data_IF_617391890172
#
_entry.id   IF_617391890172
#
_cell.length_a   1.000
_cell.length_b   1.000
_cell.length_c   1.000
_cell.angle_alpha   90.00
_cell.angle_beta   90.00
_cell.angle_gamma   90.00
#
_symmetry.space_group_name_H-M   'P 1'
#
loop_
_entity.id
_entity.type
_entity.pdbx_description
1 polymer ?
#
# COMPACT_ATOMS: atom_id res chain seq x y z
N UNK A 1 -24.23 3.54 -10.80
CA UNK A 1 -24.02 4.59 -9.97
C UNK A 1 -23.60 3.84 -8.97
N UNK A 2 -22.51 4.25 -8.50
CA UNK A 2 -21.67 3.77 -7.17
C UNK A 2 -22.07 4.90 -5.77
N UNK A 3 -22.54 4.47 -4.61
CA UNK A 3 -22.18 5.18 -3.52
C UNK A 3 -20.88 5.25 -2.59
N UNK A 4 -20.77 6.18 -1.76
CA UNK A 4 -19.53 6.02 -0.98
C UNK A 4 -19.90 5.05 -0.06
N UNK A 5 -18.52 4.53 0.49
CA UNK A 5 -19.03 3.39 1.77
C UNK A 5 -17.91 3.53 3.05
N UNK A 6 -18.58 3.34 3.90
CA UNK A 6 -17.65 2.97 5.28
C UNK A 6 -17.97 1.77 5.81
N UNK A 7 -17.22 1.36 7.01
CA UNK A 7 -17.72 0.23 7.85
C UNK A 7 -19.24 0.11 8.33
N UNK A 8 -19.89 -0.80 8.52
CA UNK A 8 -21.13 -0.80 8.95
C UNK A 8 -20.72 -0.96 10.88
N UNK A 9 -20.03 -1.38 11.46
CA UNK A 9 -19.66 -1.47 12.73
C UNK A 9 -17.97 -1.47 13.19
N UNK A 10 -18.16 -0.75 14.23
CA UNK A 10 -16.69 -0.68 14.72
C UNK A 10 -16.07 -2.15 14.82
N UNK A 11 -14.53 -2.04 14.85
CA UNK A 11 -13.70 -3.13 15.03
C UNK A 11 -12.20 -3.07 14.97
N UNK A 12 -11.72 -3.85 16.10
CA UNK A 12 -10.15 -2.84 16.82
C UNK A 12 -9.25 -4.46 16.13
N UNK A 13 -7.97 -4.27 16.47
CA UNK A 13 -6.65 -5.16 16.36
C UNK A 13 -5.50 -4.29 17.27
N UNK A 14 -4.91 -4.89 18.00
CA UNK A 14 -3.53 -4.64 18.60
C UNK A 14 -2.46 -5.50 17.83
N UNK A 15 -1.63 -5.21 17.82
CA UNK A 15 -0.03 -5.81 18.01
C UNK A 15 0.95 -4.44 18.30
N UNK A 16 2.08 -4.92 17.54
CA UNK A 16 3.36 -4.10 17.98
C UNK A 16 3.55 -2.91 16.52
N UNK A 17 4.60 -2.11 16.64
CA UNK A 17 5.14 -1.33 15.59
C UNK A 17 6.22 -2.11 14.90
N UNK A 18 6.49 -2.25 13.68
CA UNK A 18 7.55 -2.91 13.14
C UNK A 18 8.64 -2.29 13.43
N UNK A 19 9.28 -0.84 13.42
CA UNK A 19 10.12 0.08 13.50
C UNK A 19 10.62 0.63 15.03
N UNK A 20 9.39 0.64 15.88
CA UNK A 20 9.55 1.06 17.05
C UNK A 20 9.39 0.06 18.24
N UNK A 21 8.95 -1.21 17.94
CA UNK A 21 8.51 -2.36 18.67
C UNK A 21 7.63 -1.48 19.54
N UNK A 22 7.06 -0.54 19.53
CA UNK A 22 5.81 0.10 20.80
C UNK A 22 4.41 -0.57 20.15
N UNK A 23 3.89 -1.71 21.38
CA UNK A 23 2.18 -1.92 21.34
C UNK A 23 1.57 -0.80 20.85
N UNK A 24 0.64 -0.74 19.68
CA UNK A 24 -0.20 -0.16 19.42
C UNK A 24 -1.74 -0.69 19.32
N UNK A 25 -2.77 -0.24 19.36
CA UNK A 25 -4.37 -0.26 19.49
C UNK A 25 -4.70 0.42 18.02
N UNK A 26 -4.93 -0.42 17.53
CA UNK A 26 -6.07 -0.08 16.13
C UNK A 26 -7.44 0.20 16.19
N UNK A 27 -7.97 0.87 16.15
CA UNK A 27 -10.11 0.76 16.15
C UNK A 27 -10.01 1.51 14.90
N UNK A 28 -11.09 0.77 14.24
CA UNK A 28 -11.69 1.54 12.91
C UNK A 28 -13.38 1.88 13.38
N UNK A 29 -13.48 3.22 12.78
CA UNK A 29 -15.02 3.78 13.57
C UNK A 29 -15.71 3.75 12.11
N UNK A 30 -17.01 3.63 11.95
CA UNK A 30 -17.54 4.43 10.81
C UNK A 30 -17.87 5.97 10.35
N UNK A 31 -17.29 6.02 9.73
CA UNK A 31 -17.39 7.62 9.77
C UNK A 31 -18.20 8.38 8.15
N UNK A 32 -19.19 9.54 8.35
CA UNK A 32 -19.67 9.88 7.39
C UNK A 32 -19.39 10.20 5.95
N UNK A 33 -20.27 10.58 5.46
CA UNK A 33 -19.68 10.67 3.86
C UNK A 33 -18.49 12.09 3.85
N UNK A 34 -17.97 12.32 2.69
CA UNK A 34 -16.70 12.80 2.44
C UNK A 34 -15.69 13.03 3.45
N UNK A 35 -15.75 12.16 4.70
CA UNK A 35 -14.53 12.21 5.51
C UNK A 35 -13.19 11.37 4.73
N UNK A 36 -12.85 10.79 3.98
CA UNK A 36 -12.37 9.83 3.67
C UNK A 36 -11.35 9.31 4.51
N UNK A 37 -10.10 8.75 4.50
CA UNK A 37 -9.32 8.10 5.32
C UNK A 37 -8.88 8.90 6.39
N UNK A 38 -9.53 8.93 7.55
CA UNK A 38 -9.03 9.78 8.66
C UNK A 38 -8.19 8.97 9.81
N UNK A 39 -7.15 9.36 10.15
CA UNK A 39 -6.52 8.62 11.38
C UNK A 39 -6.87 9.58 12.76
N UNK A 40 -6.91 9.45 13.40
CA UNK A 40 -6.84 9.78 15.42
C UNK A 40 -5.84 9.45 15.78
N UNK A 41 -4.90 10.41 16.12
CA UNK A 41 -3.80 9.88 17.31
C UNK A 41 -5.09 10.20 18.87
N UNK A 42 -5.25 8.57 19.15
CA UNK A 42 -6.33 8.74 20.50
C UNK A 42 -5.59 9.11 21.51
N UNK A 43 -4.42 8.54 21.53
CA UNK A 43 -3.32 9.30 22.42
C UNK A 43 -2.99 10.66 22.64
N UNK A 44 -3.19 11.34 21.48
CA UNK A 44 -3.06 12.92 21.56
C UNK A 44 -4.76 13.68 21.48
N UNK A 45 -5.47 13.47 22.47
CA UNK A 45 -6.42 13.98 22.18
C UNK A 45 -7.33 13.84 20.83
N UNK A 46 -7.34 12.44 19.96
CA UNK A 46 -7.50 12.11 19.23
C UNK A 46 -7.33 13.32 17.49
N UNK A 47 -5.93 13.96 17.59
CA UNK A 47 -5.00 14.42 16.89
C UNK A 47 -5.69 14.20 15.32
N UNK A 48 -6.19 14.58 14.53
CA UNK A 48 -6.64 14.28 13.24
C UNK A 48 -5.33 14.34 12.23
N UNK A 49 -5.18 13.11 11.27
CA UNK A 49 -4.20 12.95 10.16
C UNK A 49 -5.00 12.47 8.91
N UNK A 50 -5.24 13.40 8.11
CA UNK A 50 -5.69 12.97 6.82
C UNK A 50 -4.90 12.28 6.13
N UNK A 51 -5.37 10.83 5.60
CA UNK A 51 -4.33 9.97 4.45
C UNK A 51 -4.42 10.26 2.89
N UNK A 52 -3.60 11.83 3.08
CA UNK A 52 -3.34 12.28 1.92
C UNK A 52 -2.13 12.90 1.28
N UNK A 53 -1.86 12.74 0.34
CA UNK A 53 -0.47 13.53 -0.06
C UNK A 53 0.22 14.74 0.28
N UNK A 54 -0.35 15.38 0.69
CA UNK A 54 -0.22 16.77 1.55
C UNK A 54 0.57 16.39 3.02
N UNK A 55 0.40 15.20 3.78
CA UNK A 55 0.41 14.71 4.81
C UNK A 55 1.79 13.93 4.68
N UNK A 56 2.40 13.19 3.35
CA UNK A 56 2.75 12.67 3.05
C UNK A 56 4.75 13.49 4.43
N UNK A 57 5.29 12.17 5.29
CA UNK A 57 6.43 12.80 5.77
C UNK A 57 7.67 12.19 5.17
N UNK A 58 8.52 11.67 6.13
CA UNK A 58 9.55 10.59 6.00
C UNK A 58 9.15 8.42 4.91
N UNK A 59 9.32 8.76 4.12
CA UNK A 59 9.31 7.43 3.08
C UNK A 59 10.55 6.63 2.97
N UNK A 60 11.19 6.06 4.32
CA UNK A 60 12.59 5.91 4.17
C UNK A 60 11.68 3.96 5.28
N UNK A 61 11.94 3.32 4.47
CA UNK A 61 11.41 1.83 4.90
C UNK A 61 9.97 1.80 5.14
N UNK A 62 9.29 2.30 5.56
CA UNK A 62 7.71 2.68 5.44
C UNK A 62 7.37 3.95 5.55
N UNK A 63 5.76 3.85 4.59
CA UNK A 63 5.09 5.32 4.76
C UNK A 63 4.80 5.87 5.55
N UNK A 64 5.00 7.39 5.87
CA UNK A 64 4.86 8.22 7.16
C UNK A 64 4.42 9.20 6.48
N UNK A 65 3.08 9.52 7.72
CA UNK A 65 2.32 10.79 7.69
C UNK A 65 2.71 11.91 8.49
N UNK A 66 2.66 13.25 8.91
CA UNK A 66 2.97 13.99 9.59
C UNK A 66 2.03 15.29 9.48
N UNK A 67 1.45 15.46 10.25
CA UNK A 67 0.89 16.74 10.43
C UNK A 67 0.88 17.74 12.11
N UNK A 68 1.52 18.87 11.60
CA UNK A 68 1.59 19.84 12.52
C UNK A 68 2.80 19.69 13.74
N UNK A 69 3.39 17.96 13.17
CA UNK A 69 4.70 17.60 14.14
C UNK A 69 4.42 16.52 14.65
N UNK A 70 2.79 16.03 14.40
CA UNK A 70 2.35 14.55 15.28
C UNK A 70 3.29 13.61 13.69
N UNK A 71 3.28 13.08 14.04
CA UNK A 71 3.73 11.82 13.25
C UNK A 71 2.78 10.26 13.49
N UNK A 72 2.61 9.89 12.18
CA UNK A 72 2.20 8.44 12.23
C UNK A 72 2.85 7.55 10.92
N UNK A 73 3.35 6.30 11.33
CA UNK A 73 4.24 5.96 10.23
C UNK A 73 4.01 4.24 9.57
N UNK A 74 4.09 3.75 9.00
CA UNK A 74 3.77 2.22 8.49
C UNK A 74 2.52 1.65 8.01
N UNK A 75 2.18 3.03 7.25
CA UNK A 75 0.49 3.31 7.42
C UNK A 75 0.00 1.93 5.91
N UNK A 76 1.08 2.00 5.02
CA UNK A 76 0.94 1.04 3.71
C UNK A 76 0.08 0.23 3.49
N UNK A 77 0.07 -0.76 4.88
CA UNK A 77 -0.31 -2.04 4.79
C UNK A 77 -2.18 -1.86 5.08
N UNK A 78 -2.28 -1.11 6.05
CA UNK A 78 -3.69 -0.68 6.35
C UNK A 78 -4.49 -0.24 5.32
N UNK A 79 -3.58 1.19 4.70
CA UNK A 79 -4.19 1.57 3.80
C UNK A 79 -4.70 0.99 2.73
N UNK A 80 -3.42 -0.08 1.98
CA UNK A 80 -4.06 -0.84 0.88
C UNK A 80 -4.92 -2.08 0.95
N UNK A 81 -5.18 -2.15 2.10
CA UNK A 81 -6.34 -2.92 2.65
C UNK A 81 -7.81 -2.52 2.95
N UNK A 82 -7.55 -0.66 3.11
CA UNK A 82 -8.96 -0.32 2.93
C UNK A 82 -9.42 0.20 1.75
N UNK A 83 -8.37 0.86 0.92
CA UNK A 83 -8.62 1.09 -0.71
C UNK A 83 -9.23 -0.06 -1.40
N UNK A 84 -8.06 -0.94 -1.03
CA UNK A 84 -9.31 -2.41 -1.90
C UNK A 84 -10.40 -2.51 -1.89
N UNK A 85 -10.44 -2.56 -0.67
CA UNK A 85 -12.04 -2.68 -0.01
C UNK A 85 -13.22 -1.77 -0.43
N UNK A 86 -12.45 -0.86 -1.03
CA UNK A 86 -13.58 0.28 -1.60
C UNK A 86 -14.07 0.80 -0.41
N UNK A 87 -13.16 1.13 0.94
CA UNK A 87 -14.05 1.92 2.24
C UNK A 87 -13.87 3.62 1.54
N UNK A 88 -14.31 4.30 1.45
CA UNK A 88 -14.15 5.83 0.67
C UNK A 88 -14.08 6.85 2.30
N UNK A 89 -14.72 6.46 3.76
CA UNK A 89 -14.48 6.96 4.74
C UNK A 89 -14.71 6.26 5.87
N UNK A 90 -13.72 6.50 6.72
CA UNK A 90 -13.90 5.41 8.08
C UNK A 90 -12.36 6.59 9.11
N UNK A 91 -12.99 6.46 10.01
CA UNK A 91 -11.89 7.06 11.57
C UNK A 91 -11.39 5.65 11.97
N UNK A 92 -9.47 6.30 11.76
CA UNK A 92 -8.46 5.29 12.33
C UNK A 92 -8.19 5.58 13.56
N UNK A 93 -9.04 5.30 14.62
CA UNK A 93 -8.36 5.78 16.20
C UNK A 93 -7.18 4.52 16.33
N UNK A 94 -5.88 5.41 16.61
CA UNK A 94 -4.45 4.18 17.32
C UNK A 94 -3.98 5.40 18.69
N UNK A 95 -3.63 4.31 19.39
CA UNK A 95 -2.91 5.04 20.50
C UNK A 95 -1.20 5.09 20.16
N UNK A 96 -0.77 5.00 19.35
CA UNK A 96 0.63 5.04 18.72
C UNK A 96 1.22 5.82 17.93
N UNK A 97 2.48 6.07 17.50
CA UNK A 97 3.36 6.45 16.60
C UNK A 97 3.18 6.03 15.50
N UNK A 98 3.20 4.43 15.58
CA UNK A 98 2.72 3.38 14.01
C UNK A 98 1.83 2.68 14.34
N UNK A 99 1.46 2.57 13.28
CA UNK A 99 0.50 0.57 12.92
C UNK A 99 1.16 -0.31 12.97
N UNK A 100 0.24 -0.79 13.60
CA UNK A 100 1.02 -2.16 14.46
C UNK A 100 1.35 -3.11 13.08
N UNK A 101 2.26 -3.79 12.94
CA UNK A 101 2.75 -4.80 11.22
C UNK A 101 1.94 -5.94 11.64
N UNK A 102 1.56 -6.41 12.64
CA UNK A 102 0.97 -7.75 12.76
C UNK A 102 2.18 -9.10 12.23
N UNK A 103 1.23 -9.74 11.01
CA UNK A 103 1.86 -10.82 10.17
C UNK A 103 2.75 -10.35 9.34
N UNK A 104 3.05 -8.89 9.29
CA UNK A 104 3.89 -8.54 8.25
C UNK A 104 3.32 -8.09 7.01
N UNK A 105 1.52 -8.79 6.52
CA UNK A 105 1.05 -8.66 5.68
C UNK A 105 -0.42 -7.80 5.94
N UNK A 106 -1.11 -7.62 4.68
CA UNK A 106 -2.49 -6.68 4.76
C UNK A 106 -3.69 -7.71 5.41
N UNK A 107 -3.19 -8.94 5.57
CA UNK A 107 -4.45 -9.76 5.49
C UNK A 107 -5.14 -9.83 6.71
N UNK A 108 -4.35 -9.67 8.00
CA UNK A 108 -5.16 -9.42 9.35
C UNK A 108 -6.23 -7.72 9.87
N UNK A 109 -5.89 -6.77 8.51
CA UNK A 109 -6.67 -5.74 8.06
C UNK A 109 -7.54 -6.35 7.25
N UNK A 110 -7.85 -7.13 6.50
CA UNK A 110 -8.84 -7.34 5.49
C UNK A 110 -10.01 -8.34 6.36
N UNK A 111 -9.48 -9.60 7.14
CA UNK A 111 -10.18 -9.95 8.29
C UNK A 111 -11.08 -8.67 9.20
N UNK A 112 -10.32 -7.89 9.24
CA UNK A 112 -10.96 -7.17 10.31
C UNK A 112 -11.87 -6.56 9.38
N UNK A 113 -11.87 -5.80 8.20
CA UNK A 113 -12.84 -5.47 7.53
C UNK A 113 -13.82 -6.41 6.73
N UNK A 114 -13.79 -7.54 7.01
CA UNK A 114 -15.15 -8.26 6.67
C UNK A 114 -15.85 -8.94 8.25
N UNK A 115 -15.25 -8.95 9.46
CA UNK A 115 -16.12 -8.74 10.40
C UNK A 115 -16.52 -7.25 10.64
N UNK A 116 -16.00 -6.53 9.92
CA UNK A 116 -17.13 -4.69 10.30
C UNK A 116 -18.41 -4.91 9.21
N UNK A 117 -17.69 -5.33 8.04
CA UNK A 117 -18.88 -5.28 7.37
C UNK A 117 -18.73 -3.74 6.38
N UNK A 118 -19.52 -3.34 5.26
CA UNK A 118 -19.64 -2.39 4.53
C UNK A 118 -21.04 -2.06 4.96
N UNK A 119 -21.04 -0.79 4.70
CA UNK A 119 -22.06 -0.01 4.70
C UNK A 119 -22.65 1.23 3.49
N UNK A 120 -22.85 1.19 2.51
CA UNK A 120 -23.28 2.28 1.46
C UNK A 120 -23.90 3.60 2.05
N UNK A 121 -23.40 5.21 2.12
CA UNK A 121 -23.71 6.33 2.41
C UNK A 121 -24.50 6.67 1.47
N UNK A 122 -25.47 7.71 1.54
CA UNK A 122 -26.35 8.66 0.78
C UNK A 122 -25.48 9.65 0.04
N UNK A 123 -24.40 9.40 -0.75
CA UNK A 123 -23.13 10.11 -1.22
C UNK A 123 -22.84 9.57 -2.47
N UNK A 124 -22.97 10.06 -3.64
CA UNK A 124 -22.23 9.49 -4.98
C UNK A 124 -20.83 9.27 -4.48
N UNK A 125 -20.03 8.23 -5.15
CA UNK A 125 -18.83 7.87 -4.70
C UNK A 125 -18.13 8.87 -6.11
N UNK A 126 -16.92 9.76 -5.78
CA UNK A 126 -16.17 10.57 -6.84
C UNK A 126 -14.99 9.28 -6.77
N UNK A 127 -14.38 9.45 -8.16
CA UNK A 127 -13.19 8.82 -9.14
C UNK A 127 -12.08 10.16 -9.02
N UNK A 128 -10.54 9.88 -8.91
CA UNK A 128 -10.05 10.42 -9.55
C UNK A 128 -9.38 10.13 -11.15
N UNK A 129 -9.95 10.82 -11.90
CA UNK A 129 -9.73 10.10 -13.50
C UNK A 129 -8.30 10.71 -13.76
N UNK A 130 -7.62 9.62 -14.39
CA UNK A 130 -6.25 10.27 -14.95
C UNK A 130 -6.34 10.77 -16.31
N UNK A 131 -6.19 12.08 -16.66
CA UNK A 131 -6.72 12.39 -18.36
C UNK A 131 -5.20 12.73 -19.05
N UNK A 132 -3.90 12.73 -19.07
CA UNK A 132 -2.59 12.39 -19.43
C UNK A 132 -1.64 11.28 -18.69
N UNK A 133 -0.71 11.21 -19.31
CA UNK A 133 0.62 10.30 -18.51
C UNK A 133 1.12 11.42 -17.81
N UNK A 134 1.77 10.59 -16.90
CA UNK A 134 2.63 11.17 -15.73
C UNK A 134 3.70 10.40 -15.14
N UNK A 135 4.64 11.02 -15.19
CA UNK A 135 5.96 10.03 -15.37
C UNK A 135 7.12 10.62 -14.66
N UNK A 136 7.66 9.29 -13.96
CA UNK A 136 8.93 9.82 -13.37
C UNK A 136 10.20 9.13 -13.98
N UNK A 137 11.35 9.27 -13.55
CA UNK A 137 12.68 8.06 -13.99
C UNK A 137 13.44 8.83 -13.39
N UNK A 138 14.16 7.99 -12.54
CA UNK A 138 15.27 8.38 -11.79
C UNK A 138 16.62 7.64 -11.45
N UNK A 139 17.48 7.82 -11.43
CA UNK A 139 18.59 6.76 -11.34
C UNK A 139 18.67 5.63 -9.89
N UNK A 140 19.11 4.30 -10.10
CA UNK A 140 18.92 3.72 -9.02
C UNK A 140 19.96 3.55 -8.15
N UNK A 141 19.44 3.82 -6.76
CA UNK A 141 20.76 4.22 -5.86
C UNK A 141 21.39 2.68 -5.17
N UNK A 142 20.61 1.90 -5.57
CA UNK A 142 21.18 0.87 -5.16
C UNK A 142 21.93 -0.34 -6.34
N UNK A 143 21.74 0.11 -7.64
CA UNK A 143 22.24 -0.45 -8.85
C UNK A 143 23.01 0.93 -9.67
N UNK A 144 24.46 0.93 -9.80
CA UNK A 144 24.74 1.62 -10.96
C UNK A 144 24.69 1.36 -12.07
N UNK A 145 24.45 2.24 -12.82
CA UNK A 145 23.87 2.35 -14.27
C UNK A 145 22.32 1.76 -14.48
N UNK A 146 21.51 1.48 -13.30
CA UNK A 146 20.07 1.23 -13.50
C UNK A 146 19.32 2.34 -13.27
N UNK A 147 18.17 2.19 -13.79
CA UNK A 147 16.94 3.26 -13.65
C UNK A 147 15.82 2.40 -13.21
N UNK A 148 15.27 3.64 -12.03
CA UNK A 148 14.27 3.05 -11.29
C UNK A 148 12.97 4.45 -12.34
N UNK A 149 11.44 3.36 -12.61
CA UNK A 149 10.87 4.21 -13.32
C UNK A 149 9.37 4.02 -13.12
N UNK A 150 8.38 4.98 -13.09
CA UNK A 150 6.89 5.28 -12.94
C UNK A 150 6.26 5.71 -13.63
N UNK A 151 4.93 5.00 -13.46
CA UNK A 151 4.10 6.17 -14.68
C UNK A 151 2.81 5.35 -14.06
N UNK A 152 1.92 6.80 -14.60
CA UNK A 152 0.09 7.01 -14.32
C UNK A 152 -0.56 7.07 -15.61
N UNK A 153 -0.77 6.31 -16.10
CA UNK A 153 -1.67 6.69 -17.39
C UNK A 153 -3.64 6.74 -17.47
N UNK A 154 -3.72 7.27 -18.18
CA UNK A 154 -5.38 7.27 -18.56
C UNK A 154 -6.16 5.73 -19.04
N UNK A 155 -6.73 5.44 -18.00
CA UNK A 155 -7.22 4.52 -18.15
C UNK A 155 -9.40 4.52 -17.54
N UNK A 156 -9.92 3.29 -17.58
CA UNK A 156 -11.15 3.63 -17.36
C UNK A 156 -11.56 2.57 -15.78
N UNK A 157 -10.29 1.89 -15.74
CA UNK A 157 -10.04 0.98 -14.23
C UNK A 157 -9.18 1.18 -13.52
N UNK A 158 -8.66 1.36 -12.40
CA UNK A 158 -7.49 1.20 -11.51
C UNK A 158 -7.03 -0.36 -12.23
N UNK A 159 -5.86 -0.23 -12.71
CA UNK A 159 -4.80 -1.00 -13.47
C UNK A 159 -3.68 -1.33 -12.55
N UNK A 160 -2.75 -1.94 -12.42
CA UNK A 160 -1.76 -1.74 -11.49
C UNK A 160 -0.70 -3.11 -12.26
N UNK A 161 0.61 -2.17 -12.56
CA UNK A 161 1.67 -3.38 -13.26
C UNK A 161 2.95 -3.25 -12.45
N UNK A 162 3.21 -3.93 -11.34
CA UNK A 162 4.50 -4.01 -10.59
C UNK A 162 5.70 -4.80 -10.92
N UNK A 163 7.03 -4.39 -11.42
CA UNK A 163 7.61 -5.06 -11.60
C UNK A 163 9.16 -4.45 -10.55
N UNK A 164 9.55 -6.19 -9.91
CA UNK A 164 10.40 -5.61 -9.14
C UNK A 164 11.88 -6.83 -9.77
N UNK A 165 12.58 -6.43 -8.94
CA UNK A 165 14.05 -6.47 -9.62
C UNK A 165 15.62 -6.85 -8.81
N UNK A 166 15.96 -7.72 -7.98
CA UNK A 166 16.54 -7.86 -7.03
C UNK A 166 17.52 -9.06 -7.10
N UNK A 167 19.36 -8.51 -7.36
CA UNK A 167 20.25 -9.56 -7.36
C UNK A 167 20.10 -10.34 -6.41
N UNK A 168 19.09 -11.21 -6.00
CA UNK A 168 18.80 -12.35 -4.82
C UNK A 168 18.26 -13.95 -5.95
N UNK A 169 18.77 -14.84 -5.34
CA UNK A 169 18.06 -15.99 -6.14
C UNK A 169 16.73 -16.48 -6.25
N UNK A 170 16.45 -16.40 -4.69
CA UNK A 170 14.92 -16.29 -4.71
C UNK A 170 13.58 -15.44 -5.47
N UNK A 171 14.31 -14.03 -5.15
CA UNK A 171 13.88 -12.95 -5.34
C UNK A 171 13.84 -12.55 -7.21
N UNK A 172 15.17 -12.40 -7.24
CA UNK A 172 15.32 -12.11 -9.07
C UNK A 172 14.35 -10.81 -9.72
N UNK A 173 13.69 -11.23 -10.62
CA UNK A 173 12.72 -10.61 -11.64
C UNK A 173 11.41 -11.14 -10.83
N UNK A 174 10.81 -10.20 -11.03
CA UNK A 174 8.65 -10.36 -10.24
C UNK A 174 8.04 -9.55 -11.01
N UNK A 175 7.00 -9.96 -11.67
CA UNK A 175 5.86 -9.12 -12.29
C UNK A 175 4.74 -9.42 -11.81
N UNK A 176 4.15 -8.07 -11.35
CA UNK A 176 2.70 -8.35 -10.56
C UNK A 176 1.50 -7.39 -11.63
N UNK A 177 0.75 -7.68 -12.38
CA UNK A 177 -0.14 -7.43 -13.28
C UNK A 177 -1.92 -7.50 -12.66
N UNK A 178 -2.84 -6.85 -11.94
CA UNK A 178 -3.73 -6.79 -11.93
C UNK A 178 -4.84 -5.81 -12.45
N UNK A 179 -6.01 -5.53 -12.39
CA UNK A 179 -6.87 -4.97 -12.13
C UNK A 179 -7.34 -4.93 -10.72
N UNK A 180 -7.44 -3.63 -9.72
CA UNK A 180 -7.48 -3.73 -8.27
C UNK A 180 -8.83 -3.41 -7.95
N UNK A 181 -9.13 -4.48 -6.54
CA UNK A 181 -10.65 -4.49 -6.44
C UNK A 181 -10.57 -5.72 -5.24
N UNK A 182 -11.55 -5.71 -4.35
CA UNK A 182 -11.41 -6.26 -3.25
C UNK A 182 -10.51 -7.99 -3.48
N UNK A 183 -11.47 -8.64 -4.32
CA UNK A 183 -11.10 -10.15 -4.58
C UNK A 183 -10.17 -9.86 -5.13
N UNK A 184 -9.80 -9.63 -5.68
CA UNK A 184 -8.21 -9.20 -6.44
C UNK A 184 -7.50 -9.31 -5.58
N UNK A 185 -7.47 -8.15 -4.90
CA UNK A 185 -6.73 -7.86 -4.02
C UNK A 185 -6.58 -8.85 -2.86
N UNK A 186 -7.46 -9.65 -2.35
CA UNK A 186 -7.61 -10.64 -1.43
C UNK A 186 -7.20 -12.13 -1.86
N UNK A 187 -7.02 -12.40 -3.10
CA UNK A 187 -6.65 -13.60 -3.86
C UNK A 187 -5.34 -13.63 -4.16
N UNK A 188 -5.05 -12.19 -4.49
CA UNK A 188 -3.40 -12.40 -4.82
C UNK A 188 -2.34 -11.60 -4.16
N UNK A 189 -2.64 -10.39 -2.97
CA UNK A 189 -2.17 -9.68 -2.51
C UNK A 189 -2.17 -9.59 -1.07
N UNK A 190 -3.46 -9.32 -0.27
CA UNK A 190 -3.27 -9.32 0.91
C UNK A 190 -2.42 -9.76 1.83
N UNK A 191 -2.41 -11.48 1.84
CA UNK A 191 -1.16 -12.32 2.22
C UNK A 191 0.00 -12.48 1.88
N UNK A 192 0.55 -11.52 1.06
CA UNK A 192 2.24 -11.12 0.84
C UNK A 192 3.03 -10.22 1.84
N UNK A 193 3.75 -11.49 2.60
CA UNK A 193 4.28 -11.06 4.18
C UNK A 193 5.95 -9.79 3.47
N UNK A 194 5.93 -8.65 4.35
CA UNK A 194 7.22 -7.75 4.24
C UNK A 194 8.24 -8.61 4.41
N UNK A 195 9.19 -7.81 3.68
CA UNK A 195 10.98 -8.99 3.74
C UNK A 195 11.83 -7.53 3.73
N UNK A 196 13.04 -8.51 4.48
CA UNK A 196 14.63 -7.63 4.22
C UNK A 196 15.25 -8.73 4.51
N UNK A 197 16.29 -8.01 3.87
CA UNK A 197 17.91 -9.00 3.97
C UNK A 197 18.24 -9.36 5.06
N UNK A 198 19.20 -10.32 5.35
CA UNK A 198 19.70 -10.43 6.30
C UNK A 198 20.36 -9.54 6.84
N UNK A 199 21.41 -9.22 5.74
CA UNK A 199 22.75 -8.21 5.89
C UNK A 199 22.41 -7.09 6.57
N UNK A 200 21.01 -6.68 6.51
CA UNK A 200 20.40 -5.05 6.57
C UNK A 200 19.84 -4.92 7.88
N UNK A 201 19.32 -6.23 8.18
CA UNK A 201 19.04 -6.37 10.12
C UNK A 201 20.20 -5.34 11.11
N UNK A 202 21.14 -5.82 10.93
CA UNK A 202 22.29 -4.88 11.48
C UNK A 202 21.99 -3.17 11.32
N UNK A 203 22.19 -3.05 10.35
CA UNK A 203 22.37 -1.18 10.45
C UNK A 203 21.12 -0.94 10.40
N UNK A 204 20.00 -1.51 9.82
CA UNK A 204 18.54 -0.81 10.17
C UNK A 204 18.32 -1.10 11.78
N UNK A 205 18.92 -2.14 13.12
CA UNK A 205 18.89 -2.05 14.38
C UNK A 205 19.56 -0.70 14.78
N UNK A 206 21.34 -0.81 14.43
CA UNK A 206 21.77 0.77 14.44
C UNK A 206 21.08 1.86 14.28
N UNK A 207 20.38 2.53 13.48
CA UNK A 207 19.45 3.13 13.02
C UNK A 207 17.85 3.57 13.66
N UNK A 208 17.94 2.02 14.97
CA UNK A 208 16.91 2.53 15.58
C UNK A 208 15.46 1.87 14.97
N UNK A 209 15.87 1.23 13.78
CA UNK A 209 14.51 0.71 13.65
C UNK A 209 14.13 -0.56 13.40
N UNK A 210 13.12 -1.48 13.03
CA UNK A 210 13.10 -3.03 13.11
C UNK A 210 12.66 -3.35 15.03
N UNK A 211 12.97 -2.55 15.73
CA UNK A 211 13.07 -2.91 17.11
C UNK A 211 11.77 -4.17 17.22
N UNK A 212 10.82 -4.10 16.63
CA UNK A 212 9.59 -4.97 16.46
C UNK A 212 9.46 -6.11 15.50
N UNK A 213 10.55 -5.91 14.73
CA UNK A 213 10.78 -6.86 13.54
C UNK A 213 11.23 -8.65 14.35
N UNK A 214 10.53 -9.45 13.76
CA UNK A 214 10.62 -11.02 14.08
C UNK A 214 10.37 -11.91 12.95
N UNK A 215 10.69 -13.28 13.01
CA UNK A 215 10.57 -14.29 11.95
C UNK A 215 9.25 -14.51 11.68
N UNK A 216 8.46 -13.67 12.48
CA UNK A 216 6.56 -14.18 12.51
C UNK A 216 6.03 -13.26 12.10
N UNK A 217 6.76 -11.93 11.69
CA UNK A 217 6.41 -10.50 11.41
C UNK A 217 6.80 -10.23 9.92
N UNK A 218 7.74 -10.70 9.42
CA UNK A 218 9.09 -10.38 8.15
C UNK A 218 9.20 -11.28 7.50
N UNK A 219 9.18 -11.68 6.18
CA UNK A 219 10.51 -12.81 5.67
C UNK A 219 12.30 -11.98 5.47
N UNK A 220 13.03 -13.09 6.42
CA UNK A 220 14.19 -12.77 6.42
C UNK A 220 14.81 -13.11 4.97
N UNK A 221 15.73 -13.21 4.27
CA UNK A 221 16.48 -13.68 2.82
C UNK A 221 17.70 -13.76 3.79
N UNK A 222 18.21 -14.82 3.38
CA UNK A 222 19.73 -14.81 3.63
C UNK A 222 20.72 -15.05 2.18
N UNK A 223 21.33 -15.42 1.94
CA UNK A 223 22.06 -15.15 0.70
C UNK A 223 21.73 -15.84 -0.60
N UNK A 224 21.21 -17.06 -0.01
CA UNK A 224 20.66 -18.01 -0.74
C UNK A 224 19.26 -18.75 -0.32
N UNK A 225 18.87 -18.17 0.48
CA UNK A 225 17.96 -18.79 1.04
C UNK A 225 16.11 -17.93 1.88
N UNK A 226 15.95 -18.37 2.57
CA UNK A 226 14.63 -17.89 3.49
C UNK A 226 15.04 -18.70 5.34
N UNK A 227 15.11 -17.56 5.84
CA UNK A 227 15.58 -17.96 7.39
C UNK A 227 13.81 -18.65 7.89
N UNK A 228 12.62 -18.63 7.66
CA UNK A 228 11.39 -18.13 8.20
C UNK A 228 10.25 -18.60 7.74
N UNK A 229 10.89 -20.14 7.23
CA UNK A 229 9.50 -21.34 6.92
C UNK A 229 9.43 -20.49 5.46
N UNK A 230 8.46 -21.92 4.40
CA UNK A 230 7.96 -21.31 3.31
C UNK A 230 7.23 -20.27 2.79
N UNK A 231 7.63 -19.51 1.38
CA UNK A 231 6.90 -18.49 1.21
C UNK A 231 5.72 -18.81 0.72
N UNK A 232 4.59 -17.81 0.94
CA UNK A 232 2.80 -18.46 0.82
C UNK A 232 2.66 -18.18 -0.35
N UNK A 233 3.52 -17.60 -1.41
CA UNK A 233 3.68 -17.26 -2.95
C UNK A 233 4.92 -17.85 -3.54
N UNK A 234 5.22 -18.01 -4.23
CA UNK A 234 6.87 -18.13 -4.89
C UNK A 234 6.85 -16.71 -5.54
N UNK A 235 5.78 -15.62 -5.85
CA UNK A 235 6.45 -13.99 -6.28
C UNK A 235 6.19 -13.34 -5.06
N UNK A 236 6.28 -14.01 -3.72
CA UNK A 236 5.85 -13.10 -2.81
C UNK A 236 5.83 -11.26 -2.86
N UNK A 237 7.35 -11.45 -2.83
CA UNK A 237 8.04 -10.31 -2.79
C UNK A 237 7.43 -9.13 -4.03
N UNK A 238 7.61 -10.04 -4.90
CA UNK A 238 6.62 -8.86 -6.12
C UNK A 238 5.51 -8.41 -5.81
N UNK A 239 4.57 -9.27 -5.24
CA UNK A 239 2.84 -9.35 -4.82
C UNK A 239 3.30 -8.33 -3.40
N UNK A 240 4.08 -8.53 -2.36
CA UNK A 240 4.09 -7.48 -1.11
C UNK A 240 4.47 -5.85 -1.71
N UNK A 241 5.17 -5.81 -3.02
CA UNK A 241 5.67 -4.44 -3.34
C UNK A 241 4.50 -3.67 -4.13
N UNK A 242 3.89 -5.02 -4.73
CA UNK A 242 2.55 -4.31 -4.95
C UNK A 242 1.28 -3.86 -4.10
N UNK A 243 1.23 -4.82 -3.12
CA UNK A 243 0.46 -4.12 -2.11
C UNK A 243 1.11 -2.88 -1.60
N UNK A 244 2.27 -2.67 -1.47
CA UNK A 244 2.90 -1.55 -0.58
C UNK A 244 2.34 -0.22 -1.75
N UNK A 245 2.70 -0.62 -2.89
CA UNK A 245 2.36 0.58 -3.78
C UNK A 245 0.84 1.14 -3.87
N UNK A 246 -0.21 -0.29 -3.74
CA UNK A 246 -1.89 0.31 -3.65
C UNK A 246 -2.17 0.88 -2.17
N UNK A 247 -1.08 0.76 -1.16
CA UNK A 247 -1.06 1.79 -0.04
C UNK A 247 -0.93 2.84 -0.11
N UNK A 248 -0.01 3.31 -0.84
CA UNK A 248 1.05 4.87 -0.98
C UNK A 248 -0.33 5.35 -2.26
N UNK A 249 -0.62 4.90 -2.69
CA UNK A 249 -1.32 5.15 -4.08
C UNK A 249 -3.12 5.35 -3.36
N UNK A 250 -3.56 5.01 -2.27
CA UNK A 250 -4.43 5.77 -1.46
C UNK A 250 -4.61 7.42 -0.90
N UNK A 251 -3.46 7.68 -0.53
CA UNK A 251 -2.74 8.37 -0.48
C UNK A 251 -3.14 10.05 -1.29
N UNK A 252 -3.39 9.41 -2.42
CA UNK A 252 -4.49 10.21 -3.82
C UNK A 252 -6.10 11.25 -2.63
N UNK A 253 -6.26 10.12 -1.95
CA UNK A 253 -7.34 11.04 -1.11
C UNK A 253 -8.88 9.79 -1.89
N UNK A 254 -9.15 10.08 -3.22
CA UNK A 254 -9.34 9.24 -4.16
C UNK A 254 -9.59 7.84 -4.80
N UNK A 255 -10.66 6.81 -4.92
CA UNK A 255 -10.42 5.90 -6.00
C UNK A 255 -10.19 5.97 -7.32
N UNK A 256 -9.01 5.70 -7.50
CA UNK A 256 -8.24 5.60 -9.28
C UNK A 256 -8.97 5.25 -10.17
N UNK A 257 -9.05 6.07 -11.29
CA UNK A 257 -9.61 5.69 -12.88
C UNK A 257 -8.21 5.92 -13.45
N UNK A 258 -7.25 4.98 -13.89
CA UNK A 258 -5.84 4.74 -13.79
C UNK A 258 -4.99 3.81 -13.94
N UNK A 259 -4.29 3.45 -14.71
CA UNK A 259 -3.07 2.94 -15.21
C UNK A 259 -2.22 3.09 -14.35
N UNK A 260 -1.32 2.29 -13.33
CA UNK A 260 0.04 2.76 -12.65
C UNK A 260 0.75 1.54 -12.88
N UNK A 261 2.08 1.93 -13.57
CA UNK A 261 2.97 0.96 -14.48
C UNK A 261 4.55 1.46 -13.17
N UNK A 262 5.11 0.53 -12.54
CA UNK A 262 6.20 0.61 -11.67
C UNK A 262 7.35 -0.27 -11.80
N UNK A 263 8.46 0.19 -11.64
CA UNK A 263 9.72 -0.70 -12.21
C UNK A 263 10.41 -0.38 -11.30
N UNK A 264 10.70 -0.99 -10.22
CA UNK A 264 11.94 -1.01 -9.21
C UNK A 264 11.74 0.06 -8.12
N UNK A 265 10.28 0.53 -8.15
CA UNK A 265 10.14 1.81 -7.52
C UNK A 265 9.87 1.31 -6.24
N UNK A 266 10.27 2.04 -5.42
CA UNK A 266 9.36 2.12 -3.69
C UNK A 266 8.72 3.05 -3.39
N UNK A 267 8.88 3.04 -2.23
CA UNK A 267 7.86 4.46 -1.26
C UNK A 267 8.25 5.79 -1.15
N UNK A 268 9.22 6.46 -1.56
CA UNK A 268 9.29 7.56 -1.90
C UNK A 268 8.94 7.41 -3.49
N UNK A 269 9.17 6.90 -4.27
CA UNK A 269 8.79 7.22 -5.73
C UNK A 269 7.81 7.50 -5.87
N UNK A 270 6.36 6.40 -5.49
CA UNK A 270 5.23 6.34 -5.25
C UNK A 270 4.89 7.44 -4.72
N UNK A 271 4.90 7.86 -3.42
CA UNK A 271 4.46 9.47 -2.78
C UNK A 271 4.88 10.46 -3.69
N UNK A 272 5.86 10.30 -4.35
CA UNK A 272 6.33 11.40 -5.23
C UNK A 272 5.95 11.82 -6.89
N UNK A 273 5.21 10.18 -6.89
CA UNK A 273 4.10 9.91 -8.12
C UNK A 273 2.79 10.94 -7.83
N UNK A 274 2.53 10.49 -6.91
CA UNK A 274 1.32 10.96 -5.60
C UNK A 274 1.45 12.76 -6.04
N UNK A 275 2.30 13.76 -5.56
CA UNK A 275 2.58 14.81 -5.58
C UNK A 275 2.57 15.31 -6.75
N UNK A 276 3.43 14.87 -7.39
CA UNK A 276 3.35 15.57 -9.01
C UNK A 276 2.60 14.83 -9.80
N UNK A 277 1.21 14.02 -9.84
CA UNK A 277 -0.04 14.08 -10.37
C UNK A 277 -1.26 15.32 -9.38
N UNK A 278 -1.27 15.29 -8.18
CA UNK A 278 -1.75 16.30 -7.44
C UNK A 278 -1.69 17.77 -7.82
N UNK A 279 -0.17 18.01 -8.31
CA UNK A 279 0.58 19.33 -8.24
C UNK A 279 -0.09 19.76 -9.63
N UNK A 280 -0.44 19.11 -10.74
CA UNK A 280 -0.90 19.03 -12.45
C UNK A 280 -2.22 19.06 -12.29
N UNK A 281 -2.96 20.31 -11.79
CA UNK A 281 -5.04 19.88 -12.37
C UNK A 281 -4.79 19.16 -13.72
N UNK A 282 -4.13 19.99 -14.92
CA UNK A 282 -4.89 19.41 -16.30
C UNK A 282 -4.64 17.94 -16.14
N UNK A 283 -3.64 17.17 -15.41
CA UNK A 283 -3.65 15.40 -15.33
C UNK A 283 -4.79 14.59 -15.03
N UNK A 284 -5.85 15.35 -14.39
CA UNK A 284 -7.04 14.77 -13.49
C UNK A 284 -7.89 15.43 -13.60
N UNK A 285 -9.10 14.85 -13.10
CA UNK A 285 -10.16 15.17 -12.74
C UNK A 285 -11.23 14.27 -12.32
N UNK A 286 -12.27 15.07 -11.21
CA UNK A 286 -12.89 14.17 -10.44
C UNK A 286 -14.19 14.04 -11.49
N UNK A 287 -14.84 12.58 -11.21
CA UNK A 287 -15.44 11.98 -11.89
C UNK A 287 -16.71 11.57 -10.90
N UNK A 288 -17.88 11.12 -11.27
CA UNK A 288 -18.89 10.43 -10.44
C UNK A 288 -19.04 9.25 -11.35
N UNK A 289 -18.28 8.90 -12.81
CA UNK A 289 -18.71 7.62 -13.27
C UNK A 289 -18.13 7.01 -12.76
N UNK A 290 -18.60 5.79 -12.59
CA UNK A 290 -18.36 4.36 -11.71
C UNK A 290 -16.80 3.85 -13.53
N UNK A 291 -16.15 2.68 -12.52
CA UNK A 291 -15.26 2.21 -13.69
C UNK A 291 -16.00 1.33 -14.39
N UNK A 292 -15.94 1.18 -15.67
CA UNK A 292 -16.57 0.10 -16.46
C UNK A 292 -16.36 -1.34 -15.79
N UNK A 293 -17.44 -2.18 -16.10
CA UNK A 293 -17.43 -3.25 -15.48
C UNK A 293 -15.99 -4.40 -16.12
N UNK A 294 -15.32 -4.54 -14.82
CA UNK A 294 -13.70 -5.54 -15.06
C UNK A 294 -14.76 -6.81 -16.27
N UNK A 295 -13.95 -7.16 -17.11
CA UNK A 295 -14.40 -8.16 -17.70
C UNK A 295 -14.08 -9.42 -16.43
N UNK A 296 -14.90 -11.10 -16.53
CA UNK A 296 -14.62 -11.58 -15.58
C UNK A 296 -13.32 -12.39 -15.71
N UNK A 297 -12.22 -11.88 -15.62
CA UNK A 297 -10.59 -12.48 -15.84
C UNK A 297 -9.84 -11.55 -15.38
N UNK A 298 -9.64 -11.27 -14.27
CA UNK A 298 -8.40 -10.87 -13.40
C UNK A 298 -7.72 -12.04 -12.87
N UNK A 299 -6.83 -12.74 -13.65
CA UNK A 299 -5.74 -13.23 -13.61
C UNK A 299 -4.28 -12.61 -13.18
N UNK A 300 -3.36 -13.11 -12.19
CA UNK A 300 -2.21 -12.77 -12.37
C UNK A 300 -1.73 -13.12 -13.93
N UNK A 301 -0.65 -12.61 -14.79
CA UNK A 301 0.05 -12.93 -15.61
C UNK A 301 1.54 -12.96 -15.11
N UNK A 302 1.94 -14.03 -14.75
CA UNK A 302 2.99 -14.49 -14.22
C UNK A 302 3.57 -14.80 -16.28
N UNK A 303 4.92 -13.52 -16.32
CA UNK A 303 5.55 -14.27 -17.15
C UNK A 303 6.06 -15.20 -16.93
N UNK A 304 6.72 -16.30 -17.89
CA UNK A 304 7.43 -17.53 -17.72
C UNK A 304 8.49 -16.77 -17.46
N UNK A 305 9.43 -17.50 -17.03
CA UNK A 305 10.82 -16.86 -17.28
C UNK A 305 11.65 -17.20 -18.64
N UNK A 306 11.99 -15.74 -18.76
CA UNK A 306 12.70 -15.92 -19.94
C UNK A 306 13.35 -16.79 -20.59
N UNK A 307 13.87 -17.76 -21.51
CA UNK A 307 14.22 -19.10 -22.11
C UNK A 307 16.01 -18.09 -21.77
N UNK A 308 16.60 -18.35 -21.36
CA UNK A 308 18.31 -18.23 -21.64
C UNK A 308 18.16 -18.89 -22.63
N UNK A 309 18.56 -17.67 -23.91
CA UNK A 309 19.36 -17.58 -25.45
C UNK A 309 20.67 -18.13 -24.68
N UNK A 310 20.72 -19.40 -25.51
CA UNK A 310 22.41 -19.37 -25.50
C UNK A 310 23.49 -18.70 -26.77
#
# INVERSE_FOLDING_TARGET
MSFQTTIQRPVEISGIGLHTGVPGHVRLVPAPADTGILFRRSDLDNFPIEAQGHNVARVSYATSLMKQGVLLSTTEHLLAALYSSGIDNIYVDIDAIEVPILDGSSEPFMEMLDKAGTRQLRRKRRYLKVLKPVELEEPDPQVAGQVRRMGIYPAQEFRLRCYVDFAHPLVGQQEVELVVGREAFRQWLSRARTFCFERDIEPLRAMGLIRGGSLDNAIVLTDDGVMNGPLRFADEFGRHKALDLIGDLALMGLPLLGRVVAYRAGHAMHTQLVSRLLADPSAWAITTEAPAAAPARSGLSALAPAAATD
#
